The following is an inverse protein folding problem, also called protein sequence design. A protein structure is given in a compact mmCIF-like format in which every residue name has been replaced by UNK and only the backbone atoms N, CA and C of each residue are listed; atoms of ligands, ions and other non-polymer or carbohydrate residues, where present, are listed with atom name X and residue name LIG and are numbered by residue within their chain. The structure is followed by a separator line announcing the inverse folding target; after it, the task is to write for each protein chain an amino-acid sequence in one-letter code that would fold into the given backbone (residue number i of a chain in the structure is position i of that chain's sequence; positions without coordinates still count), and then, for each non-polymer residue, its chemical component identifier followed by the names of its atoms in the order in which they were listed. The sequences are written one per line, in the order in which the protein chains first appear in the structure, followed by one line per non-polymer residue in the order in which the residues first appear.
data_IF_846411277803
#
_entry.id   IF_846411277803
#
_cell.length_a   1.000
_cell.length_b   1.000
_cell.length_c   1.000
_cell.angle_alpha   90.00
_cell.angle_beta   90.00
_cell.angle_gamma   90.00
#
_symmetry.space_group_name_H-M   'P 1'
#
loop_
_entity.id
_entity.type
_entity.pdbx_description
1 polymer ?
#
# COMPACT_ATOMS: atom_id res chain seq x y z
N UNK A 1 15.17 57.34 51.67
CA UNK A 1 13.98 56.96 51.58
C UNK A 1 13.41 56.61 50.34
N UNK A 2 13.38 55.02 49.63
CA UNK A 2 11.97 54.63 48.82
C UNK A 2 11.72 55.52 47.82
N UNK A 3 12.05 55.08 46.14
CA UNK A 3 12.04 53.71 45.81
C UNK A 3 11.93 53.97 44.15
N UNK A 4 11.88 52.43 43.66
CA UNK A 4 12.60 52.55 41.93
C UNK A 4 11.64 53.11 40.75
N UNK A 5 12.48 52.74 39.75
CA UNK A 5 11.90 53.66 38.39
C UNK A 5 10.66 52.39 37.51
N UNK A 6 10.31 53.61 36.87
CA UNK A 6 9.50 52.82 35.94
C UNK A 6 9.68 52.56 34.31
N UNK A 7 10.74 51.65 33.80
CA UNK A 7 10.93 51.42 32.70
C UNK A 7 10.12 50.81 31.93
N UNK A 8 9.21 51.33 31.01
CA UNK A 8 8.01 50.66 30.29
C UNK A 8 8.80 49.97 29.20
N UNK A 9 9.41 48.35 29.32
CA UNK A 9 9.94 48.11 28.36
C UNK A 9 8.41 47.37 27.55
N UNK A 10 8.61 48.05 26.20
CA UNK A 10 7.98 47.91 25.11
C UNK A 10 8.23 46.48 24.23
N UNK A 11 7.59 45.45 24.10
CA UNK A 11 7.68 44.26 23.98
C UNK A 11 6.88 43.89 22.83
N UNK A 12 7.51 44.52 21.92
CA UNK A 12 7.28 43.93 20.47
C UNK A 12 6.80 42.42 20.06
N UNK A 13 5.71 41.81 20.40
CA UNK A 13 5.48 40.76 19.88
C UNK A 13 4.94 40.71 18.36
N UNK A 14 6.19 40.30 17.65
CA UNK A 14 5.61 39.89 16.02
C UNK A 14 5.28 38.75 16.30
N UNK A 15 3.80 38.60 15.71
CA UNK A 15 3.12 37.78 15.53
C UNK A 15 3.24 37.63 13.71
N UNK A 16 4.24 36.95 13.36
CA UNK A 16 4.18 36.62 12.23
C UNK A 16 3.13 35.68 11.84
N UNK A 17 1.84 36.06 11.58
CA UNK A 17 0.97 35.37 10.90
C UNK A 17 1.41 34.74 9.71
N UNK A 18 1.39 33.60 10.02
CA UNK A 18 1.76 32.87 8.76
C UNK A 18 0.41 32.99 7.56
N UNK A 19 0.56 33.48 6.63
CA UNK A 19 -0.21 34.18 5.35
C UNK A 19 -0.41 32.49 4.82
N UNK A 20 -1.59 32.05 5.25
CA UNK A 20 -1.55 31.03 4.21
C UNK A 20 -1.57 31.83 2.74
N UNK A 21 -1.55 30.54 1.89
CA UNK A 21 -1.68 30.91 0.24
C UNK A 21 -3.19 31.15 0.33
N UNK A 22 -3.58 32.34 -0.15
CA UNK A 22 -4.80 33.08 -0.65
C UNK A 22 -5.47 31.73 -0.96
N UNK A 23 -6.55 31.14 -0.46
CA UNK A 23 -7.43 30.48 -1.46
C UNK A 23 -7.97 30.35 -2.89
N UNK A 24 -7.32 30.23 -3.61
CA UNK A 24 -7.63 30.25 -4.93
C UNK A 24 -9.26 30.05 -5.53
N UNK A 25 -9.62 30.99 -5.03
CA UNK A 25 -11.32 31.07 -5.60
C UNK A 25 -11.64 30.68 -6.59
N UNK A 26 -12.09 30.18 -7.38
CA UNK A 26 -13.21 29.90 -8.44
C UNK A 26 -14.09 30.62 -8.58
N UNK A 27 -14.74 31.59 -8.70
CA UNK A 27 -15.86 32.46 -8.61
C UNK A 27 -16.44 32.33 -9.77
N UNK A 28 -17.57 31.39 -10.04
CA UNK A 28 -18.52 31.36 -10.82
C UNK A 28 -19.73 32.56 -10.82
N UNK A 29 -19.79 33.46 -11.91
CA UNK A 29 -20.50 34.42 -11.54
C UNK A 29 -21.70 34.58 -12.86
N UNK A 30 -21.27 33.46 -13.78
CA UNK A 30 -22.56 33.29 -14.99
C UNK A 30 -23.26 32.02 -14.42
N UNK A 31 -24.60 32.20 -14.41
CA UNK A 31 -25.98 31.24 -14.26
C UNK A 31 -25.68 30.25 -16.09
N UNK A 32 -25.59 28.95 -15.78
CA UNK A 32 -25.55 28.16 -16.79
C UNK A 32 -26.68 27.16 -16.90
N UNK A 33 -27.35 26.27 -17.51
CA UNK A 33 -27.57 25.63 -17.52
C UNK A 33 -26.51 23.96 -17.67
N UNK A 34 -27.15 22.99 -17.09
CA UNK A 34 -26.01 22.19 -17.14
C UNK A 34 -25.49 21.12 -18.10
N UNK A 35 -24.34 21.45 -19.10
CA UNK A 35 -23.88 21.15 -20.03
C UNK A 35 -24.37 19.35 -20.31
N UNK A 36 -24.61 18.66 -21.10
CA UNK A 36 -25.21 17.77 -21.57
C UNK A 36 -23.92 16.82 -21.33
N UNK A 37 -23.03 17.10 -21.18
CA UNK A 37 -21.55 15.96 -20.44
C UNK A 37 -21.79 15.78 -19.43
N UNK A 38 -22.14 16.98 -18.10
CA UNK A 38 -22.10 16.66 -16.88
C UNK A 38 -23.16 15.91 -16.53
N UNK A 39 -24.63 15.91 -16.88
CA UNK A 39 -25.53 15.34 -16.98
C UNK A 39 -25.47 13.62 -17.03
N UNK A 40 -24.29 13.30 -18.11
CA UNK A 40 -23.94 11.96 -18.45
C UNK A 40 -23.14 11.49 -17.72
N UNK A 41 -22.01 12.32 -17.42
CA UNK A 41 -20.74 12.09 -15.82
C UNK A 41 -21.40 11.56 -14.90
N UNK A 42 -22.68 12.26 -13.97
CA UNK A 42 -23.64 12.13 -13.02
C UNK A 42 -24.45 10.42 -13.29
N UNK A 43 -24.51 10.26 -14.77
CA UNK A 43 -25.34 9.03 -15.31
C UNK A 43 -24.37 8.08 -14.89
N UNK A 44 -23.01 7.96 -15.51
CA UNK A 44 -22.39 7.48 -15.34
C UNK A 44 -21.93 7.01 -13.89
N UNK A 45 -21.31 7.89 -12.91
CA UNK A 45 -20.73 7.33 -11.97
C UNK A 45 -22.03 7.04 -11.13
N UNK A 46 -23.05 7.17 -11.72
CA UNK A 46 -24.51 6.54 -10.78
C UNK A 46 -24.71 4.90 -11.18
N UNK A 47 -24.48 4.44 -12.46
CA UNK A 47 -24.59 3.04 -12.65
C UNK A 47 -23.47 2.45 -12.42
N UNK A 48 -22.19 3.29 -12.31
CA UNK A 48 -21.00 2.66 -11.83
C UNK A 48 -21.45 2.14 -10.28
N UNK A 49 -21.74 3.06 -9.52
CA UNK A 49 -22.09 2.82 -8.23
C UNK A 49 -23.32 1.45 -7.76
N UNK A 50 -24.56 1.53 -8.73
CA UNK A 50 -25.02 0.46 -8.90
C UNK A 50 -24.49 -0.77 -9.58
N UNK A 51 -23.63 -1.07 -9.84
CA UNK A 51 -23.01 -1.82 -10.57
C UNK A 51 -22.09 -2.83 -9.25
N UNK A 52 -21.54 -1.59 -8.50
CA UNK A 52 -20.89 -2.12 -7.11
C UNK A 52 -21.56 -2.71 -5.94
N UNK A 53 -22.93 -2.39 -6.03
CA UNK A 53 -23.72 -2.82 -5.22
C UNK A 53 -24.43 -4.05 -5.88
N UNK A 54 -24.64 -4.36 -6.55
CA UNK A 54 -24.44 -5.43 -7.87
C UNK A 54 -23.36 -6.70 -6.91
N UNK A 55 -22.36 -6.40 -7.69
CA UNK A 55 -21.10 -7.20 -7.12
C UNK A 55 -21.10 -7.16 -5.85
N UNK A 56 -21.24 -6.45 -5.05
CA UNK A 56 -21.09 -6.65 -3.35
C UNK A 56 -22.51 -7.45 -2.94
N UNK A 57 -23.51 -8.10 -3.39
CA UNK A 57 -24.74 -8.28 -3.40
C UNK A 57 -24.34 -10.04 -3.53
N UNK A 58 -23.56 -10.09 -4.73
CA UNK A 58 -23.59 -11.31 -5.64
C UNK A 58 -22.04 -11.96 -4.89
N UNK A 59 -21.76 -11.30 -4.77
CA UNK A 59 -19.84 -11.56 -4.05
C UNK A 59 -19.43 -11.80 -2.99
N UNK A 60 -20.01 -10.83 -1.93
CA UNK A 60 -19.41 -10.03 -0.72
C UNK A 60 -20.56 -10.82 0.32
N UNK A 61 -20.07 -11.80 1.40
CA UNK A 61 -21.02 -12.39 2.13
C UNK A 61 -21.24 -11.24 3.59
N UNK A 62 -22.26 -11.44 4.21
CA UNK A 62 -22.74 -10.41 5.75
C UNK A 62 -21.39 -10.22 6.80
N UNK A 63 -20.59 -11.01 6.61
CA UNK A 63 -19.49 -10.51 7.08
C UNK A 63 -18.38 -10.17 6.39
N UNK A 64 -18.27 -9.69 5.13
CA UNK A 64 -17.57 -9.03 4.61
C UNK A 64 -17.11 -10.08 3.41
N UNK A 65 -16.64 -11.15 3.50
CA UNK A 65 -16.08 -11.97 2.90
C UNK A 65 -16.39 -11.89 1.82
N UNK A 66 -15.53 -11.92 1.01
CA UNK A 66 -15.16 -12.55 -0.69
C UNK A 66 -15.33 -13.46 -1.22
N UNK A 67 -16.63 -14.02 -2.16
CA UNK A 67 -17.01 -15.56 -1.93
C UNK A 67 -15.72 -16.07 -2.67
N UNK A 68 -15.10 -16.93 -2.77
CA UNK A 68 -13.64 -17.50 -3.21
C UNK A 68 -13.40 -18.59 -2.53
N UNK A 69 -11.88 -18.81 -3.38
CA UNK A 69 -11.52 -19.84 -2.20
C UNK A 69 -9.86 -19.09 -1.61
N UNK A 70 -10.09 -18.46 -0.22
CA UNK A 70 -8.97 -17.79 0.17
C UNK A 70 -7.42 -18.50 0.21
N UNK A 71 -6.42 -18.03 0.27
CA UNK A 71 -5.30 -18.41 0.17
C UNK A 71 -4.07 -17.68 0.05
N UNK A 72 -2.86 -17.84 0.57
CA UNK A 72 -1.72 -17.45 0.00
C UNK A 72 -1.15 -17.79 -1.46
N UNK A 73 -0.27 -16.41 -1.26
CA UNK A 73 0.06 -16.48 -2.96
C UNK A 73 -0.42 -17.05 -4.10
N UNK A 74 -0.13 -17.30 -5.47
CA UNK A 74 -0.66 -17.16 -7.08
C UNK A 74 -2.51 -17.96 -6.42
N UNK A 75 -2.82 -16.81 -7.54
CA UNK A 75 -4.54 -17.42 -7.04
C UNK A 75 -5.22 -16.77 -6.34
N UNK A 76 -5.44 -15.43 -6.61
CA UNK A 76 -6.33 -14.74 -5.63
C UNK A 76 -6.47 -14.63 -4.06
N UNK A 77 -4.38 -14.12 -4.06
CA UNK A 77 -3.78 -13.93 -2.67
C UNK A 77 -4.43 -13.04 -1.81
N UNK A 78 -3.63 -12.38 -0.95
CA UNK A 78 -4.04 -11.89 0.09
C UNK A 78 -4.13 -10.24 -0.55
N UNK A 79 -3.28 -10.07 -1.67
CA UNK A 79 -3.05 -8.76 -2.82
C UNK A 79 -4.29 -9.24 -3.79
N UNK A 80 -4.41 -9.89 -4.42
CA UNK A 80 -5.32 -10.37 -5.49
C UNK A 80 -6.78 -10.23 -5.45
N UNK A 81 -7.36 -10.69 -4.13
CA UNK A 81 -8.50 -10.72 -3.99
C UNK A 81 -9.60 -9.27 -3.60
N UNK A 82 -8.40 -8.32 -2.95
CA UNK A 82 -8.98 -6.84 -2.07
C UNK A 82 -8.67 -5.98 -3.80
N UNK A 83 -7.81 -6.14 -4.57
CA UNK A 83 -7.66 -5.99 -6.07
C UNK A 83 -9.22 -5.99 -6.47
N UNK A 84 -10.17 -6.44 -6.55
CA UNK A 84 -11.54 -6.54 -6.84
C UNK A 84 -12.17 -5.01 -6.15
N UNK A 85 -12.02 -4.11 -5.20
CA UNK A 85 -12.36 -3.13 -5.04
C UNK A 85 -11.12 -1.87 -5.13
N UNK A 86 -10.20 -1.80 -6.23
CA UNK A 86 -9.41 -1.42 -6.36
C UNK A 86 -9.78 0.37 -6.27
N UNK A 87 -10.50 0.85 -7.28
CA UNK A 87 -10.75 1.69 -7.65
C UNK A 87 -12.20 2.47 -6.74
N UNK A 88 -12.84 1.27 -5.78
CA UNK A 88 -14.29 1.78 -5.61
C UNK A 88 -14.22 3.24 -4.39
N UNK A 89 -13.28 3.80 -3.32
CA UNK A 89 -13.10 4.58 -2.71
C UNK A 89 -12.76 5.83 -3.98
N UNK A 90 -11.63 5.95 -5.23
CA UNK A 90 -12.04 6.64 -5.81
C UNK A 90 -13.30 6.84 -6.65
N UNK A 91 -13.94 5.93 -7.33
CA UNK A 91 -15.61 6.11 -7.74
C UNK A 91 -15.95 6.87 -6.83
N UNK A 92 -16.38 6.55 -5.21
CA UNK A 92 -16.57 7.75 -4.38
C UNK A 92 -16.32 8.82 -3.93
N UNK A 93 -14.91 9.64 -4.61
CA UNK A 93 -14.26 10.42 -4.18
C UNK A 93 -14.91 11.63 -5.59
N UNK A 94 -15.40 11.05 -6.86
CA UNK A 94 -15.27 11.43 -7.94
C UNK A 94 -17.14 11.82 -8.42
N UNK A 95 -17.60 11.24 -7.11
CA UNK A 95 -18.92 11.80 -6.80
C UNK A 95 -20.09 10.49 -7.28
N UNK A 96 -19.45 9.38 -7.17
CA UNK A 96 -19.90 7.99 -6.49
C UNK A 96 -21.25 7.67 -5.34
N UNK A 97 -21.87 7.02 -4.86
CA UNK A 97 -22.35 6.59 -3.92
C UNK A 97 -22.22 6.34 -2.93
N UNK A 98 -22.70 7.02 -1.50
CA UNK A 98 -21.97 6.39 0.24
C UNK A 98 -21.97 5.34 -0.07
N UNK A 99 -22.80 4.79 -0.60
CA UNK A 99 -22.56 3.16 -0.17
C UNK A 99 -21.81 2.52 -0.97
N UNK A 100 -20.90 3.27 -1.35
CA UNK A 100 -19.53 2.29 -2.40
C UNK A 100 -18.53 2.30 -1.05
N UNK A 101 -18.63 3.36 -0.40
CA UNK A 101 -17.62 3.44 0.41
C UNK A 101 -17.93 2.77 1.87
N UNK A 102 -19.03 2.78 1.99
CA UNK A 102 -19.58 2.00 2.71
C UNK A 102 -19.51 0.31 2.90
N UNK A 103 -19.69 0.01 1.49
CA UNK A 103 -19.34 -1.71 1.16
C UNK A 103 -18.12 -1.86 1.23
N UNK A 104 -17.18 -1.01 0.62
CA UNK A 104 -15.63 -1.58 0.77
C UNK A 104 -15.25 -1.43 1.99
N UNK A 105 -15.84 -0.68 3.19
CA UNK A 105 -15.14 -1.00 4.08
C UNK A 105 -15.32 -2.21 5.05
N UNK A 106 -16.76 -2.18 4.96
CA UNK A 106 -17.23 -3.88 4.74
C UNK A 106 -16.32 -4.85 4.46
N UNK A 107 -16.16 -4.92 2.86
CA UNK A 107 -15.18 -6.05 2.85
C UNK A 107 -13.54 -5.91 2.91
N UNK A 108 -13.18 -4.67 3.15
CA UNK A 108 -12.20 -4.28 3.82
C UNK A 108 -11.99 -5.42 5.05
N UNK A 109 -12.57 -4.86 5.83
CA UNK A 109 -12.77 -5.70 7.50
C UNK A 109 -13.05 -7.30 7.02
N UNK A 110 -13.79 -7.50 6.19
CA UNK A 110 -13.94 -8.85 6.00
C UNK A 110 -12.78 -9.46 5.36
N UNK A 111 -11.49 -8.51 4.02
CA UNK A 111 -10.87 -9.31 4.15
C UNK A 111 -9.58 -9.79 4.86
N UNK A 112 -9.65 -8.58 5.56
CA UNK A 112 -8.39 -8.80 6.95
C UNK A 112 -8.66 -9.88 7.72
N UNK A 113 -10.02 -10.09 8.31
CA UNK A 113 -10.38 -11.15 8.94
C UNK A 113 -10.44 -12.82 8.26
N UNK A 114 -10.84 -12.60 6.88
CA UNK A 114 -10.74 -13.79 6.11
C UNK A 114 -9.41 -14.53 5.78
N UNK A 115 -8.71 -13.50 5.38
CA UNK A 115 -6.89 -13.74 5.07
C UNK A 115 -6.50 -14.32 6.53
N UNK A 116 -6.74 -13.67 7.71
CA UNK A 116 -6.54 -14.09 9.01
C UNK A 116 -6.73 -15.56 9.40
N UNK A 117 -7.98 -15.76 9.14
CA UNK A 117 -8.34 -16.99 9.35
C UNK A 117 -7.69 -18.28 8.10
N UNK A 118 -6.73 -18.28 7.48
CA UNK A 118 -6.15 -18.64 6.20
C UNK A 118 -4.86 -19.26 6.88
N UNK A 119 -4.68 -20.67 6.88
CA UNK A 119 -3.39 -21.11 7.40
C UNK A 119 -2.61 -21.95 6.24
N UNK A 120 -1.30 -22.06 6.08
CA UNK A 120 -0.32 -22.39 5.02
C UNK A 120 0.77 -23.49 6.01
N UNK A 121 0.89 -24.72 5.39
CA UNK A 121 1.96 -25.31 5.51
C UNK A 121 3.43 -25.60 4.80
N UNK A 122 3.25 -25.04 3.55
CA UNK A 122 4.50 -25.12 2.99
C UNK A 122 5.40 -23.63 3.14
N UNK A 123 4.82 -22.70 3.70
CA UNK A 123 5.59 -21.72 3.77
C UNK A 123 4.89 -20.66 5.46
N UNK A 124 6.20 -20.40 5.77
CA UNK A 124 5.65 -19.48 7.44
C UNK A 124 4.95 -18.83 7.54
N UNK A 125 5.26 -18.02 5.83
CA UNK A 125 4.76 -16.01 6.34
C UNK A 125 3.15 -16.17 6.21
N UNK A 126 2.40 -17.21 6.08
CA UNK A 126 0.93 -17.14 6.64
C UNK A 126 0.43 -18.41 7.21
N UNK A 127 1.61 -19.13 8.19
CA UNK A 127 1.23 -20.40 9.00
C UNK A 127 0.83 -19.90 10.27
N UNK A 128 0.35 -18.34 10.34
CA UNK A 128 -1.01 -18.08 11.37
C UNK A 128 -1.43 -16.74 11.02
N UNK A 129 -2.39 -17.20 9.88
CA UNK A 129 -2.50 -15.63 8.71
C UNK A 129 -1.92 -15.08 7.91
N UNK A 130 -2.37 -14.39 7.32
CA UNK A 130 -1.79 -13.62 6.49
C UNK A 130 -1.80 -11.82 6.56
N UNK A 131 -2.20 -11.86 7.41
CA UNK A 131 -2.14 -10.13 8.31
C UNK A 131 -1.57 -10.29 9.45
N UNK A 132 -1.00 -9.30 10.03
CA UNK A 132 -0.92 -8.78 11.47
C UNK A 132 -0.97 -7.77 11.61
N UNK A 133 -0.93 -7.42 12.64
CA UNK A 133 -1.94 -5.37 13.08
C UNK A 133 -2.24 -5.32 11.35
N UNK A 134 -3.07 -5.90 10.94
CA UNK A 134 -4.04 -5.70 9.60
C UNK A 134 -3.14 -4.98 8.35
N UNK A 135 -1.98 -5.63 8.28
CA UNK A 135 -0.85 -5.40 7.30
C UNK A 135 -0.18 -6.76 7.11
N UNK A 136 -0.09 -6.57 5.49
CA UNK A 136 0.42 -7.96 5.19
C UNK A 136 1.70 -8.69 6.09
N UNK A 137 1.60 -9.87 6.42
CA UNK A 137 3.59 -10.15 7.28
C UNK A 137 4.51 -10.12 6.60
N UNK A 138 4.54 -10.71 5.58
CA UNK A 138 5.83 -10.08 4.46
C UNK A 138 5.73 -10.30 3.06
N UNK A 139 5.66 -9.13 2.20
CA UNK A 139 5.32 -9.52 0.91
C UNK A 139 6.53 -8.64 0.33
N UNK A 140 6.86 -8.57 -1.32
CA UNK A 140 7.72 -7.65 -1.79
C UNK A 140 6.05 -6.52 -2.02
N UNK A 141 6.60 -5.23 -2.70
CA UNK A 141 5.87 -4.10 -2.58
C UNK A 141 5.13 -4.04 -3.91
N UNK A 142 5.07 -4.67 -4.80
CA UNK A 142 4.55 -4.59 -5.76
C UNK A 142 3.06 -4.99 -5.77
N UNK A 143 2.81 -6.42 -5.29
CA UNK A 143 2.25 -7.24 -4.63
C UNK A 143 1.18 -6.46 -3.62
N UNK A 144 1.56 -6.08 -2.51
CA UNK A 144 0.69 -5.73 -1.18
C UNK A 144 0.04 -3.43 -1.72
N UNK A 145 1.13 -3.29 -2.60
CA UNK A 145 0.70 -1.89 -3.10
C UNK A 145 -0.34 -1.97 -4.12
N UNK A 146 -0.61 -2.80 -5.04
CA UNK A 146 -1.61 -2.91 -5.34
C UNK A 146 -2.70 -3.32 -4.97
N UNK A 147 -3.27 -4.24 -4.14
CA UNK A 147 -3.94 -4.52 -3.46
C UNK A 147 -4.60 -3.50 -2.45
N UNK A 148 -3.08 -2.66 -2.11
CA UNK A 148 -3.92 -1.47 -0.76
C UNK A 148 -4.41 0.01 -1.82
N UNK A 149 -4.41 -0.30 -3.35
CA UNK A 149 -4.95 1.09 -3.91
C UNK A 149 -6.24 1.53 -3.61
N UNK A 150 -7.08 1.08 -3.18
CA UNK A 150 -8.44 1.45 -2.74
C UNK A 150 -8.78 1.65 -1.48
N UNK A 151 -8.07 1.39 -0.57
CA UNK A 151 -7.29 1.85 1.32
C UNK A 151 -6.59 3.03 0.95
N UNK A 152 -5.79 3.33 0.15
CA UNK A 152 -4.68 4.29 0.02
C UNK A 152 -5.58 5.70 -0.62
N UNK A 153 -6.70 5.77 -1.26
CA UNK A 153 -7.75 6.48 -1.94
C UNK A 153 -8.82 6.80 -0.86
N UNK A 154 -8.99 6.23 -0.16
CA UNK A 154 -10.16 6.41 0.80
C UNK A 154 -9.85 7.71 1.67
N UNK A 155 -8.67 8.57 1.78
CA UNK A 155 -8.24 9.98 2.53
C UNK A 155 -9.28 10.85 1.15
N UNK A 156 -9.34 10.77 -0.02
CA UNK A 156 -10.10 11.33 -0.43
C UNK A 156 -11.51 11.36 -0.16
N UNK A 157 -12.27 10.58 0.52
CA UNK A 157 -13.25 9.74 0.63
C UNK A 157 -13.83 10.72 1.80
N UNK A 158 -12.55 9.98 2.90
CA UNK A 158 -13.27 10.43 4.15
C UNK A 158 -12.17 10.54 5.09
N UNK A 159 -11.04 11.64 4.97
CA UNK A 159 -9.77 12.01 5.53
C UNK A 159 -10.35 12.19 7.11
N UNK A 160 -11.30 12.50 7.93
CA UNK A 160 -11.53 12.73 9.40
C UNK A 160 -11.85 11.29 9.31
N UNK A 161 -12.06 10.00 8.96
CA UNK A 161 -12.46 8.80 9.38
C UNK A 161 -11.02 8.74 10.43
N UNK A 162 -11.31 8.12 12.23
CA UNK A 162 -10.23 8.40 12.93
C UNK A 162 -9.59 6.89 12.92
N UNK A 163 -10.23 6.22 12.45
CA UNK A 163 -9.42 4.45 11.93
C UNK A 163 -8.46 4.40 10.84
N UNK A 164 -9.06 5.31 9.85
CA UNK A 164 -8.16 5.10 8.81
C UNK A 164 -7.03 5.79 8.86
N UNK A 165 -6.73 6.86 9.61
CA UNK A 165 -5.91 7.84 10.25
C UNK A 165 -5.37 6.90 11.50
N UNK A 166 -5.83 6.38 12.08
CA UNK A 166 -4.55 5.51 12.78
C UNK A 166 -3.79 4.57 12.40
N UNK A 167 -4.76 3.68 11.25
CA UNK A 167 -4.01 2.41 10.40
C UNK A 167 -3.25 3.13 9.51
N UNK A 168 -3.01 3.96 8.66
CA UNK A 168 -2.53 4.75 7.42
C UNK A 168 -1.02 5.24 8.44
N UNK A 169 -1.18 6.00 9.86
CA UNK A 169 -0.26 6.57 10.41
C UNK A 169 0.64 4.96 11.16
N UNK A 170 -0.18 3.77 11.79
CA UNK A 170 0.77 2.73 12.00
C UNK A 170 1.50 2.09 10.89
N UNK A 171 0.83 2.06 9.65
CA UNK A 171 1.64 1.37 8.56
C UNK A 171 2.27 2.28 7.89
N UNK A 172 2.62 3.66 7.91
CA UNK A 172 3.70 4.20 7.70
C UNK A 172 5.03 4.13 9.02
N UNK A 173 4.39 3.62 10.05
CA UNK A 173 5.67 3.43 11.44
C UNK A 173 6.11 2.17 10.97
N UNK A 174 5.95 0.80 10.31
CA UNK A 174 6.37 -0.08 9.96
C UNK A 174 7.58 0.19 8.97
N UNK A 175 7.67 1.15 8.44
CA UNK A 175 8.76 1.67 7.55
C UNK A 175 9.18 2.80 7.82
N UNK A 176 9.03 3.46 8.83
CA UNK A 176 9.52 4.21 9.61
C UNK A 176 10.79 3.56 10.74
N UNK A 177 10.35 2.63 11.15
CA UNK A 177 11.42 2.10 12.20
C UNK A 177 10.37 2.48 13.77
N UNK A 178 8.98 2.52 13.50
CA UNK A 178 8.29 3.13 14.84
C UNK A 178 7.85 1.92 15.29
N UNK A 179 7.67 0.60 14.70
CA UNK A 179 7.27 -0.45 15.13
C UNK A 179 8.46 -1.40 15.39
N UNK A 180 8.48 -1.80 16.53
CA UNK A 180 9.89 -2.77 17.24
C UNK A 180 9.98 -4.20 16.71
N UNK A 181 8.57 -5.17 16.70
CA UNK A 181 8.56 -6.01 16.03
C UNK A 181 8.24 -6.10 14.66
N UNK A 182 8.53 -5.25 13.33
CA UNK A 182 8.54 -5.11 12.31
C UNK A 182 9.58 -3.80 11.77
N UNK A 183 11.33 -4.10 12.51
CA UNK A 183 12.03 -3.14 11.81
C UNK A 183 12.37 -3.34 10.54
N UNK A 184 11.46 -2.70 9.95
CA UNK A 184 11.69 -2.99 8.25
C UNK A 184 13.26 -2.14 7.88
N UNK A 185 13.43 -0.66 8.55
CA UNK A 185 14.00 0.33 7.43
C UNK A 185 15.33 0.37 8.90
N UNK A 186 16.37 0.93 8.09
CA UNK A 186 17.45 0.89 8.74
C UNK A 186 17.69 2.43 8.42
N UNK A 187 17.42 3.09 9.91
CA UNK A 187 17.86 4.68 9.51
C UNK A 187 19.24 4.80 9.07
N UNK A 188 19.86 4.79 9.01
CA UNK A 188 21.93 4.38 9.11
C UNK A 188 22.08 4.36 7.84
N UNK A 189 21.93 3.18 7.02
CA UNK A 189 22.09 2.82 5.46
C UNK A 189 20.91 3.64 4.70
N UNK A 190 19.52 3.81 5.39
CA UNK A 190 18.44 4.47 4.65
C UNK A 190 17.97 3.23 3.88
N UNK A 191 17.71 2.27 4.19
CA UNK A 191 17.65 1.16 3.33
C UNK A 191 16.04 -0.13 4.03
N UNK A 192 15.09 0.02 3.10
CA UNK A 192 14.42 -1.07 3.79
C UNK A 192 14.92 -2.60 3.46
N UNK A 193 15.21 -3.37 4.45
CA UNK A 193 16.27 -4.35 4.51
C UNK A 193 16.00 -5.83 4.08
N UNK A 194 14.87 -5.59 3.34
CA UNK A 194 14.48 -6.78 2.75
C UNK A 194 13.41 -6.61 1.44
N UNK A 195 13.83 -7.05 0.29
CA UNK A 195 12.46 -6.85 -0.31
C UNK A 195 11.14 -7.63 0.04
N UNK A 196 11.01 -8.60 0.83
CA UNK A 196 10.23 -9.16 1.47
C UNK A 196 9.79 -8.87 2.60
N UNK A 197 8.91 -7.66 3.06
CA UNK A 197 8.85 -6.83 4.40
C UNK A 197 7.20 -6.95 4.66
N UNK A 198 6.92 -5.99 5.90
CA UNK A 198 5.83 -6.15 6.38
C UNK A 198 5.37 -6.27 7.68
N UNK A 199 4.62 -5.95 8.19
CA UNK A 199 4.36 -6.44 9.94
C UNK A 199 4.87 -7.44 10.50
N UNK A 200 5.52 -8.48 10.00
CA UNK A 200 6.39 -9.00 10.55
C UNK A 200 7.88 -8.71 10.76
N UNK A 201 8.20 -8.02 10.12
CA UNK A 201 9.68 -7.40 9.90
C UNK A 201 10.01 -7.96 8.23
N UNK A 202 11.47 -7.70 8.19
CA UNK A 202 12.39 -7.78 7.03
C UNK A 202 12.75 -9.51 6.71
N UNK A 203 12.33 -10.34 6.06
CA UNK A 203 12.97 -11.28 5.82
C UNK A 203 14.38 -11.79 5.39
N UNK A 204 15.06 -12.15 6.33
CA UNK A 204 16.42 -12.23 5.62
C UNK A 204 17.02 -13.37 5.74
N UNK A 205 16.07 -14.32 5.50
CA UNK A 205 16.14 -15.55 4.75
C UNK A 205 15.59 -15.54 3.47
N UNK A 206 16.69 -16.66 2.15
CA UNK A 206 16.23 -16.47 1.15
C UNK A 206 15.05 -16.81 1.13
N UNK A 207 14.17 -17.12 0.23
CA UNK A 207 12.69 -17.11 0.06
C UNK A 207 12.90 -18.42 -0.75
N UNK A 208 11.77 -18.93 -0.48
CA UNK A 208 10.97 -20.23 -0.77
C UNK A 208 10.32 -20.25 -2.24
N UNK A 209 10.31 -21.32 -3.45
CA UNK A 209 8.89 -20.89 -3.88
C UNK A 209 7.55 -21.48 -3.47
N UNK A 210 7.64 -21.67 -2.17
CA UNK A 210 6.42 -22.01 -1.69
C UNK A 210 6.14 -20.15 -0.91
N UNK A 211 7.13 -19.76 -0.52
CA UNK A 211 6.53 -18.24 -0.15
C UNK A 211 6.00 -17.32 -0.68
N UNK A 212 6.25 -17.28 -2.68
CA UNK A 212 5.38 -17.18 -3.90
C UNK A 212 4.12 -17.38 -3.94
N UNK A 213 4.73 -18.98 -4.36
CA UNK A 213 2.95 -19.75 -4.93
C UNK A 213 2.20 -20.29 -3.49
N UNK A 214 2.91 -20.67 -2.44
CA UNK A 214 1.85 -20.77 -1.54
C UNK A 214 1.29 -22.41 -1.54
N UNK A 215 0.54 -23.27 -0.26
CA UNK A 215 -0.13 -24.44 -0.68
C UNK A 215 -0.54 -24.99 -2.02
N UNK A 216 -0.54 -25.72 -2.66
CA UNK A 216 -1.27 -26.51 -3.89
C UNK A 216 -2.58 -26.49 -3.59
N UNK A 217 -3.63 -25.74 -4.43
CA UNK A 217 -4.97 -25.65 -4.49
C UNK A 217 -5.85 -26.22 -5.21
N UNK A 218 -6.60 -27.54 -5.18
CA UNK A 218 -7.20 -27.80 -5.93
C UNK A 218 -8.42 -27.82 -6.72
N UNK A 219 -8.50 -28.00 -7.81
CA UNK A 219 -9.61 -27.10 -8.62
C UNK A 219 -9.17 -26.62 -9.78
N UNK A 220 -9.79 -26.66 -10.57
CA UNK A 220 -10.32 -25.55 -11.89
C UNK A 220 -10.82 -24.07 -12.21
N UNK A 221 -10.23 -23.16 -12.09
CA UNK A 221 -9.64 -21.65 -12.22
C UNK A 221 -9.28 -20.88 -13.51
N UNK A 222 -9.86 -19.59 -13.30
CA UNK A 222 -10.11 -18.83 -14.40
C UNK A 222 -8.79 -18.23 -14.32
N UNK A 223 -7.90 -18.21 -14.63
CA UNK A 223 -6.93 -17.61 -14.73
C UNK A 223 -6.52 -16.09 -15.85
N UNK A 224 -7.06 -14.88 -15.33
CA UNK A 224 -6.67 -13.66 -15.91
C UNK A 224 -5.64 -13.15 -16.79
N UNK A 225 -4.43 -13.74 -16.26
CA UNK A 225 -2.91 -13.30 -16.46
C UNK A 225 -2.88 -14.74 -17.03
N UNK A 226 -3.50 -15.55 -17.84
CA UNK A 226 -3.08 -16.70 -18.23
C UNK A 226 -3.03 -16.26 -19.72
N UNK A 227 -2.31 -17.11 -20.45
CA UNK A 227 -2.29 -16.59 -21.87
C UNK A 227 -3.47 -17.47 -22.78
N UNK A 228 -4.24 -18.13 -21.36
CA UNK A 228 -5.88 -19.41 -21.51
C UNK A 228 -6.77 -18.76 -21.35
N UNK A 229 -6.98 -17.08 -21.45
CA UNK A 229 -7.91 -16.28 -20.81
C UNK A 229 -9.23 -16.97 -20.48
N UNK A 230 -9.77 -17.74 -21.45
CA UNK A 230 -11.32 -18.16 -21.75
C UNK A 230 -11.06 -20.13 -21.53
N UNK A 231 -9.89 -20.39 -20.99
CA UNK A 231 -10.58 -21.41 -20.37
C UNK A 231 -10.26 -21.77 -18.80
N UNK A 232 -10.77 -22.84 -17.79
CA UNK A 232 -10.55 -23.00 -16.92
C UNK A 232 -9.31 -24.11 -17.03
N UNK A 233 -7.61 -23.35 -16.28
CA UNK A 233 -6.82 -24.28 -15.73
C UNK A 233 -7.17 -25.11 -14.55
N UNK A 234 -6.88 -26.28 -14.59
CA UNK A 234 -6.48 -27.16 -13.29
C UNK A 234 -5.04 -26.75 -13.02
N UNK A 235 -4.91 -26.66 -11.63
CA UNK A 235 -4.23 -25.61 -10.54
C UNK A 235 -3.27 -27.07 -10.04
N UNK A 236 -3.60 -28.18 -9.58
CA UNK A 236 -3.35 -29.01 -9.07
C UNK A 236 -2.06 -29.63 -10.47
N UNK A 237 -2.47 -29.69 -11.52
CA UNK A 237 -1.54 -30.24 -12.85
C UNK A 237 -0.56 -28.88 -12.82
N UNK A 238 -0.95 -27.63 -12.77
CA UNK A 238 -0.06 -26.18 -13.06
C UNK A 238 1.18 -25.89 -12.32
N UNK A 239 0.68 -26.85 -10.51
CA UNK A 239 1.64 -26.53 -9.90
C UNK A 239 2.88 -26.88 -10.02
N UNK A 240 3.22 -27.53 -10.40
CA UNK A 240 5.35 -27.92 -10.90
C UNK A 240 5.42 -26.55 -11.31
N UNK A 241 4.72 -26.03 -12.64
CA UNK A 241 4.93 -25.25 -13.31
C UNK A 241 5.29 -24.51 -12.87
N UNK A 242 4.39 -23.57 -11.48
CA UNK A 242 4.41 -22.65 -10.88
C UNK A 242 5.47 -22.64 -9.80
N UNK A 243 5.99 -23.51 -9.32
CA UNK A 243 7.04 -23.45 -8.69
C UNK A 243 8.39 -23.70 -9.27
N UNK A 244 8.40 -24.04 -10.86
CA UNK A 244 9.19 -24.01 -11.35
C UNK A 244 9.44 -22.48 -12.26
N UNK A 245 8.62 -21.78 -12.06
CA UNK A 245 8.31 -20.15 -12.75
C UNK A 245 9.02 -19.62 -11.63
N UNK A 246 8.59 -19.40 -10.15
CA UNK A 246 8.78 -18.66 -8.87
C UNK A 246 10.82 -18.82 -8.79
N UNK A 247 11.30 -20.46 -9.05
CA UNK A 247 12.67 -20.40 -8.77
C UNK A 247 14.09 -19.79 -9.00
N UNK A 248 13.45 -19.07 -10.01
CA UNK A 248 14.31 -17.43 -10.39
C UNK A 248 14.26 -15.91 -8.89
N UNK A 249 12.98 -16.28 -8.46
CA UNK A 249 12.82 -15.15 -7.67
C UNK A 249 13.13 -15.27 -6.27
N UNK A 250 14.61 -15.92 -5.71
CA UNK A 250 14.47 -16.71 -4.86
C UNK A 250 15.31 -15.63 -3.15
N UNK A 251 15.61 -14.00 -4.03
CA UNK A 251 16.39 -13.40 -3.10
C UNK A 251 15.78 -12.31 -2.34
N UNK A 252 15.99 -12.33 -0.58
CA UNK A 252 15.13 -11.22 -0.01
C UNK A 252 16.03 -10.16 0.75
N UNK A 253 17.31 -10.40 1.19
CA UNK A 253 18.47 -9.53 1.66
C UNK A 253 18.58 -8.37 0.82
N UNK A 254 18.94 -6.89 1.10
CA UNK A 254 18.79 -5.70 1.18
C UNK A 254 17.62 -5.28 0.61
N UNK A 255 17.69 -4.07 -0.16
CA UNK A 255 16.69 -3.04 -0.39
C UNK A 255 16.42 -3.25 -2.04
N UNK A 256 15.96 -3.26 -2.69
CA UNK A 256 15.09 -3.23 -3.34
C UNK A 256 14.11 -2.24 -4.43
N UNK A 257 14.61 -1.36 -5.40
CA UNK A 257 13.60 -0.66 -6.20
C UNK A 257 11.72 -0.47 -6.05
N UNK A 258 11.34 -1.85 -5.61
CA UNK A 258 10.39 -2.18 -5.43
C UNK A 258 9.72 -1.40 -4.16
N UNK A 259 10.62 -1.43 -3.22
CA UNK A 259 10.28 -0.35 -2.10
C UNK A 259 10.34 0.91 -1.93
N UNK A 260 10.44 1.43 -2.59
CA UNK A 260 9.95 2.79 -3.04
C UNK A 260 8.73 2.92 -3.09
N UNK A 261 7.62 2.52 -3.21
CA UNK A 261 6.30 2.55 -3.16
C UNK A 261 6.16 2.28 -1.86
N UNK A 262 6.30 1.92 -0.71
CA UNK A 262 6.54 2.33 0.33
C UNK A 262 6.13 3.70 0.92
N UNK A 263 6.63 3.96 0.27
CA UNK A 263 6.61 6.32 0.32
C UNK A 263 5.45 6.30 0.69
N UNK A 264 4.42 5.98 -0.25
CA UNK A 264 2.92 6.14 -0.55
C UNK A 264 2.15 5.92 1.08
N UNK A 265 2.94 5.47 1.58
CA UNK A 265 2.17 5.49 2.76
C UNK A 265 2.41 6.30 4.18
N UNK A 266 3.71 7.11 3.87
CA UNK A 266 4.20 8.02 4.31
C UNK A 266 3.51 9.34 4.00
N UNK A 267 3.02 9.56 2.43
CA UNK A 267 2.96 10.51 2.07
C UNK A 267 1.42 10.88 2.52
N UNK A 268 0.41 9.78 2.38
CA UNK A 268 -0.80 9.37 2.99
C UNK A 268 -0.98 10.11 4.62
N UNK A 269 -0.07 9.48 5.27
CA UNK A 269 0.15 9.87 6.18
C UNK A 269 0.40 11.45 6.54
N UNK A 270 1.06 12.38 6.04
CA UNK A 270 1.68 13.58 5.56
C UNK A 270 0.32 14.30 5.66
N UNK A 271 -0.82 13.74 4.21
CA UNK A 271 -1.17 14.41 3.63
C UNK A 271 -2.44 13.82 5.05
N UNK A 272 -3.03 13.22 5.38
CA UNK A 272 -4.01 13.04 6.57
C UNK A 272 -3.35 13.61 8.25
N UNK A 273 -1.96 14.23 8.16
CA UNK A 273 -1.80 14.69 9.46
C UNK A 273 -1.11 15.69 9.52
N UNK A 274 -0.53 16.13 8.60
CA UNK A 274 0.02 17.26 8.36
C UNK A 274 1.48 16.94 8.93
N UNK A 275 1.84 16.23 9.54
CA UNK A 275 3.17 15.87 10.26
C UNK A 275 4.35 15.61 9.32
N UNK A 276 5.09 16.92 9.74
CA UNK A 276 6.76 17.11 8.60
C UNK A 276 7.36 15.58 8.69
N UNK A 277 7.17 14.86 9.95
CA UNK A 277 8.10 13.75 9.61
C UNK A 277 7.81 12.57 8.43
N UNK A 278 6.50 12.54 8.18
CA UNK A 278 6.39 12.02 7.50
C UNK A 278 6.62 12.42 5.85
N UNK A 279 6.94 13.44 5.67
CA UNK A 279 7.69 13.82 4.59
C UNK A 279 8.75 13.86 4.09
N UNK A 280 9.34 15.00 5.43
CA UNK A 280 11.00 14.46 5.43
C UNK A 280 11.13 12.87 5.24
N UNK A 281 10.83 11.63 6.14
CA UNK A 281 11.52 10.27 5.63
C UNK A 281 11.09 10.06 4.37
N UNK A 282 10.03 10.34 3.41
CA UNK A 282 9.67 10.21 1.89
C UNK A 282 11.10 10.57 1.29
N UNK A 283 11.50 12.39 1.55
CA UNK A 283 12.18 12.89 0.72
C UNK A 283 14.04 12.23 1.31
N UNK A 284 13.80 11.68 2.20
CA UNK A 284 15.20 11.02 2.63
C UNK A 284 15.71 9.94 1.93
N UNK A 285 14.42 9.06 2.21
CA UNK A 285 14.81 7.94 0.81
C UNK A 285 14.52 7.63 -0.20
N UNK A 286 13.55 8.74 -1.26
CA UNK A 286 13.68 8.84 -1.99
C UNK A 286 15.49 9.54 -2.67
N UNK A 287 15.57 10.47 -1.79
CA UNK A 287 17.25 10.74 -2.15
C UNK A 287 17.79 9.93 -2.46
N UNK A 288 17.88 9.33 -1.07
CA UNK A 288 19.08 7.61 -1.55
C UNK A 288 18.93 7.15 -2.20
N UNK A 289 17.55 6.52 -2.87
CA UNK A 289 17.77 6.04 -4.36
C UNK A 289 17.90 6.81 -5.76
N UNK A 290 17.81 8.33 -5.21
CA UNK A 290 18.79 8.96 -6.34
C UNK A 290 19.97 9.34 -6.29
N UNK A 291 20.74 9.01 -5.27
CA UNK A 291 22.10 8.90 -4.95
C UNK A 291 22.63 7.69 -5.50
N UNK A 292 21.97 6.76 -5.18
CA UNK A 292 22.31 4.96 -5.69
C UNK A 292 22.15 5.09 -7.34
N UNK A 293 21.03 5.71 -7.53
CA UNK A 293 20.72 5.59 -9.21
C UNK A 293 22.51 6.78 -9.71
N UNK A 294 22.68 7.77 -9.23
CA UNK A 294 23.67 8.48 -10.02
C UNK A 294 24.74 7.90 -9.48
N UNK A 295 25.44 6.80 -8.79
CA UNK A 295 26.17 5.36 -8.54
C UNK A 295 26.29 4.85 -9.78
N UNK A 296 25.33 5.17 -10.35
CA UNK A 296 25.21 3.37 -11.43
C UNK A 296 24.62 3.70 -12.81
N UNK A 297 25.18 5.44 -12.71
CA UNK A 297 25.33 5.55 -13.89
C UNK A 297 23.67 6.52 -14.72
N UNK A 298 22.97 6.57 -14.20
CA UNK A 298 21.40 6.60 -13.98
C UNK A 298 20.92 5.52 -14.11
N UNK A 299 20.86 4.46 -13.68
CA UNK A 299 19.92 3.49 -14.13
C UNK A 299 19.68 2.87 -12.55
N UNK A 300 18.31 2.51 -11.55
CA UNK A 300 18.10 2.20 -11.02
C UNK A 300 18.27 0.96 -10.72
N UNK A 301 19.43 0.83 -9.70
CA UNK A 301 20.12 -0.33 -8.93
C UNK A 301 18.54 -1.51 -8.24
N UNK A 302 18.57 -2.60 -9.01
CA UNK A 302 17.92 -4.04 -8.89
C UNK A 302 18.28 -4.25 -7.10
N UNK A 303 19.32 -4.28 -6.60
CA UNK A 303 19.62 -4.68 -5.24
C UNK A 303 20.73 -3.83 -4.55
N UNK A 304 20.34 -3.18 -3.32
CA UNK A 304 21.05 -2.47 -2.41
C UNK A 304 21.38 -3.27 -1.04
N UNK A 305 22.77 -3.41 -0.75
CA UNK A 305 23.09 -4.37 0.80
C UNK A 305 22.59 -3.59 1.33
N UNK A 306 22.42 -4.34 2.59
CA UNK A 306 22.59 -4.00 4.20
C UNK A 306 23.50 -2.28 4.38
N UNK A 307 24.63 -2.58 3.88
CA UNK A 307 25.40 -1.20 4.00
C UNK A 307 25.36 -0.53 2.95
N UNK A 308 24.07 -0.30 2.61
CA UNK A 308 23.89 1.09 1.92
C UNK A 308 24.08 1.17 0.57
N UNK A 309 25.42 0.16 -0.35
CA UNK A 309 26.16 0.07 -1.22
C UNK A 309 25.21 -0.08 -2.47
N UNK A 310 25.38 -0.35 -3.40
CA UNK A 310 24.76 -0.69 -4.70
C UNK A 310 25.35 -2.03 -5.03
N UNK A 311 24.22 -3.43 -4.76
CA UNK A 311 25.02 -4.37 -5.47
C UNK A 311 25.59 -4.97 -4.45
N UNK A 312 25.36 -4.75 -2.94
CA UNK A 312 26.17 -5.44 -1.59
C UNK A 312 26.05 -6.94 -1.52
N UNK A 313 24.64 -7.44 -1.96
CA UNK A 313 24.50 -8.64 -1.69
C UNK A 313 25.44 -9.60 -2.99
N UNK A 314 25.68 -8.99 -4.22
CA UNK A 314 26.35 -9.47 -5.50
C UNK A 314 27.51 -9.29 -5.40
N UNK A 315 28.31 -8.38 -4.66
CA UNK A 315 29.44 -8.14 -4.62
C UNK A 315 30.08 -7.19 -5.76
N UNK A 316 29.12 -5.59 -5.68
CA UNK A 316 29.01 -4.97 -6.37
C UNK A 316 28.41 -4.92 -8.06
N UNK A 317 27.48 -5.89 -8.29
CA UNK A 317 26.15 -6.17 -9.39
C UNK A 317 25.63 -5.98 -9.39
N UNK A 318 25.13 -4.58 -9.30
CA UNK A 318 23.97 -3.94 -8.56
C UNK A 318 22.54 -4.04 -9.76
N UNK A 319 22.79 -4.71 -10.84
CA UNK A 319 21.70 -5.07 -11.76
C UNK A 319 21.53 -6.80 -11.76
N UNK A 320 22.06 -7.33 -10.32
CA UNK A 320 22.12 -8.67 -10.21
C UNK A 320 20.74 -8.29 -8.63
N UNK A 321 20.03 -9.60 -8.20
CA UNK A 321 18.70 -9.78 -7.80
C UNK A 321 17.69 -10.08 -8.26
N UNK A 322 16.58 -10.63 -7.47
CA UNK A 322 15.00 -10.45 -7.99
C UNK A 322 14.97 -9.03 -8.36
#
# INVERSE_FOLDING_TARGET
MRTLPTRVLLCLVVFAAAAGAAEVGVTVRSPMPPPAWALLERALLRFDSEACEWFANRYVDERGYLLHTPRWGTLDGPDDAIETFFNWTLLHALGGSDSVVDLYKKAQEGHWRQYNELRTKLTELASNGAYHKEFITMSDWFHPGEGMRAFMLLGLSQPNDPRYRERMTRFAGLYMNEDADAPNYDPVNKVIKSIWNGSKGPMLRKATVYDWVGDPVPGRYHLLHSGKRGEMLDLDKAYPKMLAHCNEYLDSVGDNSLNLAATVLAANAYMLTGNAKYRNWVIEYANAWKERTAQTGGNIPSNIGLDGKPGGEYKGQWWKGT
#
